data_IF_093998795619
#
_entry.id   IF_093998795619
#
_cell.length_a   1.000
_cell.length_b   1.000
_cell.length_c   1.000
_cell.angle_alpha   90.00
_cell.angle_beta   90.00
_cell.angle_gamma   90.00
#
_symmetry.space_group_name_H-M   'P 1'
#
loop_
_entity.id
_entity.type
_entity.pdbx_description
1 polymer ?
#
# COMPACT_ATOMS: atom_id res chain seq x y z
N UNK A 1 8.11 26.91 -5.31
CA UNK A 1 7.69 25.60 -5.06
C UNK A 1 7.11 26.18 -3.61
N UNK A 2 5.56 26.03 -3.38
CA UNK A 2 5.00 26.61 -2.25
C UNK A 2 5.36 26.08 -1.21
N UNK A 3 5.11 26.67 0.14
CA UNK A 3 5.48 25.61 1.43
C UNK A 3 4.69 24.72 1.54
N UNK A 4 3.35 24.73 0.74
CA UNK A 4 2.32 23.31 0.66
C UNK A 4 3.08 22.34 0.02
N UNK A 5 3.67 22.58 -0.76
CA UNK A 5 4.22 21.73 -1.76
C UNK A 5 5.41 20.67 -1.43
N UNK A 6 6.61 21.78 -0.68
CA UNK A 6 7.66 21.74 0.13
C UNK A 6 6.96 19.96 1.42
N UNK A 7 6.58 20.32 2.05
CA UNK A 7 5.86 19.90 3.09
C UNK A 7 5.40 18.04 2.69
N UNK A 8 4.15 18.36 1.70
CA UNK A 8 3.97 17.14 0.70
C UNK A 8 4.61 16.36 0.05
N UNK A 9 6.36 17.14 0.15
CA UNK A 9 6.98 16.02 -0.95
C UNK A 9 8.07 15.17 0.21
N UNK A 10 8.32 15.94 1.10
CA UNK A 10 8.88 15.15 2.54
C UNK A 10 8.09 14.91 2.93
N UNK A 11 6.97 14.71 3.25
CA UNK A 11 6.07 13.07 3.48
C UNK A 11 6.15 12.30 2.72
N UNK A 12 5.98 11.78 1.54
CA UNK A 12 6.55 11.50 0.05
C UNK A 12 7.63 11.17 0.11
N UNK A 13 8.51 11.06 0.88
CA UNK A 13 10.01 10.61 0.77
C UNK A 13 10.11 9.32 0.78
N UNK A 14 11.10 8.92 -0.52
CA UNK A 14 11.00 7.38 -0.78
C UNK A 14 11.87 7.06 -0.01
N UNK A 15 11.58 5.61 0.68
CA UNK A 15 11.60 4.43 1.37
C UNK A 15 12.73 3.97 0.63
N UNK A 16 13.80 2.70 1.60
CA UNK A 16 14.03 1.51 0.75
C UNK A 16 14.11 0.76 1.73
N UNK A 17 13.63 -0.95 1.61
CA UNK A 17 13.27 -1.94 2.13
C UNK A 17 13.38 -3.63 1.30
N UNK A 18 14.28 -4.67 2.09
CA UNK A 18 14.16 -5.73 1.82
C UNK A 18 12.99 -6.26 1.22
N UNK A 19 12.84 -6.98 0.55
CA UNK A 19 11.62 -8.34 -0.06
C UNK A 19 11.23 -9.33 1.45
N UNK A 20 12.20 -9.46 1.88
CA UNK A 20 11.94 -10.31 3.28
C UNK A 20 11.32 -9.26 4.35
N UNK A 21 11.80 -8.05 4.40
CA UNK A 21 10.70 -7.01 5.54
C UNK A 21 9.92 -6.62 4.85
N UNK A 22 9.72 -6.70 3.26
CA UNK A 22 8.30 -6.40 2.43
C UNK A 22 7.22 -7.70 2.70
N UNK A 23 8.14 -8.38 2.42
CA UNK A 23 6.74 -9.98 3.10
C UNK A 23 6.08 -9.55 4.28
N UNK A 24 6.64 -9.00 4.97
CA UNK A 24 6.13 -9.01 6.64
C UNK A 24 5.12 -7.74 6.45
N UNK A 25 5.47 -7.47 5.96
CA UNK A 25 4.28 -5.41 5.25
C UNK A 25 3.38 -6.11 4.76
N UNK A 26 2.90 -7.26 3.29
CA UNK A 26 1.83 -7.63 3.15
C UNK A 26 1.23 -8.36 3.65
N UNK A 27 1.58 -9.40 4.84
CA UNK A 27 1.00 -10.08 5.26
C UNK A 27 0.81 -9.49 6.67
N UNK A 28 0.86 -8.09 7.17
CA UNK A 28 0.12 -7.34 8.11
C UNK A 28 -0.69 -6.50 7.15
N UNK A 29 -0.93 -6.59 5.85
CA UNK A 29 -1.97 -5.33 5.55
C UNK A 29 -3.19 -6.69 4.98
N UNK A 30 -2.91 -8.06 4.50
CA UNK A 30 -3.54 -8.99 4.68
C UNK A 30 -4.61 -9.26 5.52
N UNK A 31 -3.66 -9.33 6.99
CA UNK A 31 -4.69 -9.71 7.81
C UNK A 31 -5.30 -8.56 8.77
N UNK A 32 -5.17 -7.45 7.56
CA UNK A 32 -6.29 -6.32 8.15
C UNK A 32 -7.09 -6.06 7.26
N UNK A 33 -6.95 -6.29 5.60
CA UNK A 33 -7.74 -6.67 4.69
C UNK A 33 -9.05 -7.83 4.36
N UNK A 34 -8.28 -8.87 5.46
CA UNK A 34 -9.05 -9.95 5.11
C UNK A 34 -10.09 -10.33 6.59
N UNK A 35 -10.23 -9.34 7.24
CA UNK A 35 -10.94 -8.65 8.44
C UNK A 35 -12.77 -8.31 7.72
N UNK A 36 -11.88 -7.53 6.66
CA UNK A 36 -13.70 -6.93 6.24
C UNK A 36 -14.42 -7.84 5.37
N UNK A 37 -15.74 -8.56 5.75
CA UNK A 37 -16.20 -9.57 5.09
C UNK A 37 -16.82 -8.88 3.67
N UNK A 38 -17.08 -7.91 3.59
CA UNK A 38 -17.31 -7.24 2.03
C UNK A 38 -16.06 -7.00 1.14
N UNK A 39 -14.83 -7.33 1.45
CA UNK A 39 -13.44 -7.14 0.72
C UNK A 39 -13.46 -8.58 -0.20
N UNK A 40 -13.78 -8.66 -1.64
CA UNK A 40 -13.66 -10.07 -2.40
C UNK A 40 -12.31 -10.72 -2.39
N UNK A 41 -11.56 -9.27 -2.79
CA UNK A 41 -10.27 -9.92 -3.18
C UNK A 41 -9.23 -8.02 -3.55
N UNK A 42 -8.33 -8.47 -2.68
CA UNK A 42 -7.05 -7.34 -2.79
C UNK A 42 -5.67 -7.43 -3.50
N UNK A 43 -5.67 -6.74 -4.61
CA UNK A 43 -4.25 -6.55 -5.10
C UNK A 43 -3.36 -6.07 -5.14
N UNK A 44 -2.34 -5.58 -3.83
CA UNK A 44 -0.90 -5.39 -4.42
C UNK A 44 -0.27 -4.77 -5.66
N UNK A 45 -0.03 -3.74 -6.31
CA UNK A 45 0.89 -3.30 -7.61
C UNK A 45 1.44 -2.18 -7.29
N UNK A 46 2.11 -1.44 -8.39
CA UNK A 46 2.81 -0.56 -8.71
C UNK A 46 4.06 -0.66 -8.09
N UNK A 47 4.99 0.34 -8.02
CA UNK A 47 6.27 0.35 -7.35
C UNK A 47 6.65 -0.20 -6.45
N UNK A 48 5.75 -0.30 -5.42
CA UNK A 48 6.09 -1.05 -4.03
C UNK A 48 6.29 -2.80 -4.34
N UNK A 49 5.98 -3.31 -5.77
CA UNK A 49 6.41 -5.02 -6.00
C UNK A 49 7.53 -4.95 -6.86
N UNK A 50 7.96 -3.92 -7.72
CA UNK A 50 8.89 -3.39 -9.01
C UNK A 50 10.10 -2.78 -8.10
N UNK A 51 10.31 -2.15 -6.96
CA UNK A 51 11.58 -1.95 -7.18
C UNK A 51 11.92 -1.65 -5.34
N UNK A 52 13.06 -1.60 -5.32
CA UNK A 52 13.79 -1.42 -3.80
C UNK A 52 13.28 0.03 -3.07
N UNK A 53 13.21 0.69 -3.63
CA UNK A 53 12.68 2.08 -3.84
C UNK A 53 10.95 2.36 -3.87
N UNK A 54 10.45 2.72 -2.74
CA UNK A 54 9.00 2.70 -3.27
C UNK A 54 8.62 4.58 -2.26
N UNK A 55 7.79 4.79 -2.40
CA UNK A 55 7.16 5.80 -1.27
C UNK A 55 5.69 5.76 -0.73
N UNK A 56 5.05 4.88 -1.55
CA UNK A 56 3.82 4.69 -1.46
C UNK A 56 4.01 2.69 -1.72
N UNK A 57 2.19 2.26 -1.29
CA UNK A 57 2.19 1.15 -1.01
C UNK A 57 0.42 1.28 -1.97
N UNK A 58 0.37 0.44 -3.49
CA UNK A 58 -0.83 0.38 -4.06
C UNK A 58 -1.66 -0.74 -3.95
N UNK A 59 -3.03 -0.57 -3.92
CA UNK A 59 -3.67 -1.62 -3.65
C UNK A 59 -5.00 -1.65 -4.15
N UNK A 60 -5.77 -2.32 -5.13
CA UNK A 60 -6.82 -2.37 -5.34
C UNK A 60 -7.58 -3.28 -5.18
N UNK A 61 -8.73 -3.39 -4.54
CA UNK A 61 -9.31 -3.97 -3.51
C UNK A 61 -11.31 -3.94 -4.65
N UNK A 62 -11.30 -5.33 -4.95
CA UNK A 62 -13.07 -5.70 -5.16
C UNK A 62 -13.26 -5.92 -4.12
N UNK A 63 -14.50 -5.15 -3.84
CA UNK A 63 -15.79 -5.09 -2.93
C UNK A 63 -17.39 -5.70 -3.33
N UNK A 64 -17.80 -6.67 -2.27
CA UNK A 64 -18.97 -6.75 -2.45
C UNK A 64 -20.07 -5.74 -2.43
N UNK A 65 -21.02 -5.23 -2.57
CA UNK A 65 -21.78 -4.30 -2.33
C UNK A 65 -23.07 -4.76 -1.13
N UNK A 66 -23.34 -6.29 -1.91
CA UNK A 66 -24.52 -6.62 -0.71
C UNK A 66 -23.80 -7.31 0.65
N UNK A 67 -22.35 -6.88 1.02
CA UNK A 67 -22.05 -7.45 1.74
C UNK A 67 -21.47 -6.14 3.09
N UNK A 68 -22.16 -4.58 2.53
CA UNK A 68 -22.11 -3.72 3.27
C UNK A 68 -22.83 -3.19 4.17
#
# INVERSE_FOLDING_TARGET
MSKLRRIEEERRRPREMSFDEREKIIEFIRQILEKEEYIELAVIHGGFLASKVFRDIDIAVYINICSL
#
